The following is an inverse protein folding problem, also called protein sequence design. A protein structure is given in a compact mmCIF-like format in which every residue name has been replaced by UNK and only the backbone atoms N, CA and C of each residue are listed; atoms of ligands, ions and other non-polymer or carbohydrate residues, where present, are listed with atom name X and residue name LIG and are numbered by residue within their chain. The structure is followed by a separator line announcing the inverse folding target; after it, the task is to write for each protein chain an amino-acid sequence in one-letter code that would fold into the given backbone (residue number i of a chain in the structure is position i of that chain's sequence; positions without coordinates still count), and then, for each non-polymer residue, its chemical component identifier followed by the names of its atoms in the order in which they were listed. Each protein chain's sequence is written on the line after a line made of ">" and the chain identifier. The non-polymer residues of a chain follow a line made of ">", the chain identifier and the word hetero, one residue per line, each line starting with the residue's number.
data_IF_724900815807
#
_entry.id   IF_724900815807
#
_cell.length_a   1.000
_cell.length_b   1.000
_cell.length_c   1.000
_cell.angle_alpha   90.00
_cell.angle_beta   90.00
_cell.angle_gamma   90.00
#
_symmetry.space_group_name_H-M   'P 1'
#
loop_
_entity.id
_entity.type
_entity.pdbx_description
1 polymer ?
#
# COMPACT_ATOMS: atom_id res chain seq x y z
N UNK A 1 24.18 4.14 39.05
CA UNK A 1 23.78 4.88 37.55
C UNK A 1 22.40 4.71 38.20
N UNK A 2 21.83 6.16 37.69
CA UNK A 2 20.38 6.19 37.52
C UNK A 2 20.02 5.34 35.98
N UNK A 3 18.66 5.28 36.09
CA UNK A 3 18.11 4.67 34.90
C UNK A 3 17.78 5.57 33.65
N UNK A 4 18.21 6.68 33.76
CA UNK A 4 18.08 7.80 32.85
C UNK A 4 20.14 8.07 32.01
N UNK A 5 21.17 7.74 32.87
CA UNK A 5 22.53 7.60 32.71
C UNK A 5 22.92 6.21 31.64
N UNK A 6 21.72 5.07 32.57
CA UNK A 6 21.86 3.53 31.52
C UNK A 6 21.81 3.85 29.95
N UNK A 7 20.48 4.74 30.05
CA UNK A 7 20.00 5.19 28.63
C UNK A 7 20.43 6.24 27.94
N UNK A 8 20.91 6.82 28.11
CA UNK A 8 21.92 7.75 27.39
C UNK A 8 23.05 7.23 26.92
N UNK A 9 23.76 6.48 28.13
CA UNK A 9 25.25 5.60 27.69
C UNK A 9 24.74 4.45 25.78
N UNK A 10 23.00 3.98 26.02
CA UNK A 10 23.24 3.15 25.69
C UNK A 10 22.36 4.15 23.99
N UNK A 11 22.17 4.63 24.13
CA UNK A 11 21.83 5.74 22.75
C UNK A 11 22.91 6.10 22.41
N UNK A 12 24.21 7.00 23.32
CA UNK A 12 25.50 7.22 22.64
C UNK A 12 26.07 6.26 21.67
N UNK A 13 26.18 4.94 22.35
CA UNK A 13 26.54 4.45 21.78
C UNK A 13 26.02 3.34 20.86
N UNK A 14 24.45 3.29 20.17
CA UNK A 14 24.08 3.32 19.11
C UNK A 14 24.49 4.27 18.04
N UNK A 15 24.36 5.99 18.27
CA UNK A 15 24.70 6.42 17.58
C UNK A 15 26.48 6.63 17.30
N UNK A 16 27.05 5.81 18.03
CA UNK A 16 28.25 6.21 18.05
C UNK A 16 28.80 7.46 18.15
N UNK A 17 28.44 7.90 18.41
CA UNK A 17 28.40 9.70 19.64
C UNK A 17 28.70 9.70 20.43
N UNK A 18 29.93 10.97 20.91
CA UNK A 18 30.03 11.34 22.12
C UNK A 18 29.21 11.84 23.48
N UNK A 19 29.47 11.51 24.70
CA UNK A 19 28.90 12.55 25.26
C UNK A 19 28.38 13.57 24.97
N UNK A 20 27.62 13.92 25.41
CA UNK A 20 26.87 15.42 24.98
C UNK A 20 26.56 15.68 23.44
N UNK A 21 26.95 14.66 22.09
CA UNK A 21 26.19 15.19 21.35
C UNK A 21 25.38 14.17 20.30
N UNK A 22 24.58 13.26 21.53
CA UNK A 22 23.39 12.19 21.47
C UNK A 22 22.37 13.24 20.75
N UNK A 23 22.05 14.16 21.15
CA UNK A 23 20.81 14.85 20.80
C UNK A 23 20.97 15.84 19.07
N UNK A 24 22.31 15.88 18.86
CA UNK A 24 22.43 16.14 17.36
C UNK A 24 22.38 15.08 16.57
N UNK A 25 23.17 13.72 17.06
CA UNK A 25 23.09 12.76 16.77
C UNK A 25 21.28 12.02 16.16
N UNK A 26 20.71 12.53 17.17
CA UNK A 26 19.24 12.05 16.82
C UNK A 26 18.56 12.86 15.68
N UNK A 27 19.09 13.95 16.02
CA UNK A 27 18.57 15.34 15.06
C UNK A 27 18.86 14.50 13.50
N UNK A 28 20.06 14.67 13.42
CA UNK A 28 20.59 13.98 11.81
C UNK A 28 20.48 12.63 11.63
N UNK A 29 19.82 11.57 12.52
CA UNK A 29 19.07 10.68 12.31
C UNK A 29 17.58 10.86 11.65
N UNK A 30 16.79 11.66 11.93
CA UNK A 30 15.58 12.34 11.49
C UNK A 30 15.45 13.12 10.43
N UNK A 31 16.71 13.63 10.20
CA UNK A 31 16.83 14.21 9.07
C UNK A 31 17.51 13.30 7.34
N UNK A 32 18.29 12.30 7.99
CA UNK A 32 18.10 11.59 7.01
C UNK A 32 16.89 10.34 6.60
N UNK A 33 16.25 10.46 7.87
CA UNK A 33 15.06 9.49 7.61
C UNK A 33 13.70 10.15 6.96
N UNK A 34 13.76 11.67 7.12
CA UNK A 34 12.88 12.27 6.74
C UNK A 34 13.19 12.42 4.76
N UNK A 35 14.84 12.56 4.43
CA UNK A 35 15.45 12.59 3.01
C UNK A 35 14.73 11.16 2.63
N UNK A 36 14.85 10.13 3.31
CA UNK A 36 15.18 8.60 2.73
C UNK A 36 13.42 8.78 2.22
N UNK A 37 12.52 9.06 3.44
CA UNK A 37 11.27 8.84 3.29
C UNK A 37 10.55 9.70 1.63
N UNK A 38 11.35 11.03 1.41
CA UNK A 38 10.95 12.04 0.40
C UNK A 38 11.17 11.30 -0.73
N UNK A 39 12.51 10.51 -0.97
CA UNK A 39 12.99 10.04 -2.00
C UNK A 39 12.42 8.56 -2.48
N UNK A 40 11.96 8.08 -1.62
CA UNK A 40 10.68 6.57 -1.75
C UNK A 40 9.59 7.13 -2.23
N UNK A 41 9.42 8.04 -1.92
CA UNK A 41 7.98 8.99 -1.82
C UNK A 41 8.33 9.50 -4.06
N UNK A 42 9.70 10.06 -4.38
CA UNK A 42 9.60 10.08 -5.30
C UNK A 42 9.58 8.86 -6.33
N UNK A 43 10.22 7.68 -6.18
CA UNK A 43 10.81 6.66 -6.73
C UNK A 43 9.64 5.86 -7.10
N UNK A 44 8.42 6.35 -6.14
CA UNK A 44 7.06 5.52 -5.92
C UNK A 44 6.20 6.43 -7.01
N UNK A 45 6.46 7.33 -6.63
CA UNK A 45 5.29 8.44 -8.08
C UNK A 45 5.68 7.61 -9.44
N UNK A 46 7.35 7.80 -9.56
CA UNK A 46 7.51 7.98 -11.02
C UNK A 46 7.35 6.20 -11.34
N UNK A 47 7.37 5.04 -10.84
CA UNK A 47 7.02 4.16 -10.86
C UNK A 47 5.45 3.68 -10.78
N UNK A 48 4.79 4.36 -10.46
CA UNK A 48 3.24 4.28 -10.27
C UNK A 48 2.93 4.93 -11.37
N UNK A 49 3.49 6.36 -11.57
CA UNK A 49 3.29 6.41 -12.96
C UNK A 49 3.20 6.34 -14.20
N UNK A 50 4.54 5.25 -14.19
CA UNK A 50 4.79 4.91 -15.24
C UNK A 50 3.87 3.22 -15.63
N UNK A 51 3.28 2.83 -14.75
CA UNK A 51 2.54 1.49 -14.19
C UNK A 51 1.22 2.25 -14.85
N UNK A 52 0.89 3.27 -14.54
CA UNK A 52 -0.52 4.08 -14.65
C UNK A 52 -1.06 4.41 -16.32
N UNK A 53 0.59 4.75 -16.86
CA UNK A 53 0.34 5.39 -18.07
C UNK A 53 0.47 3.64 -18.93
N UNK A 54 1.01 2.85 -18.56
CA UNK A 54 0.35 1.28 -19.12
C UNK A 54 -0.65 0.68 -19.18
N UNK A 55 -1.64 1.63 -18.59
CA UNK A 55 -2.92 0.34 -18.12
C UNK A 55 -3.72 2.23 -19.09
N UNK A 56 -3.44 3.02 -19.47
CA UNK A 56 -4.00 4.53 -20.15
C UNK A 56 -4.97 3.50 -21.28
N UNK A 57 -6.46 3.89 -20.96
CA UNK A 57 -7.62 3.40 -22.18
C UNK A 57 -7.65 2.09 -22.06
N UNK A 58 -7.26 1.18 -20.95
CA UNK A 58 -7.37 -0.15 -20.68
C UNK A 58 -9.00 -0.50 -20.05
N UNK A 59 -10.14 -0.98 -19.28
CA UNK A 59 -11.39 -1.22 -19.00
C UNK A 59 -10.69 -1.14 -17.59
N UNK A 60 -11.48 -2.50 -17.02
CA UNK A 60 -10.83 -2.93 -15.54
C UNK A 60 -9.50 -3.20 -15.35
N UNK A 61 -8.70 -2.80 -14.64
CA UNK A 61 -7.22 -3.09 -14.23
C UNK A 61 -6.86 -3.71 -13.13
N UNK A 62 -6.59 -4.94 -12.86
CA UNK A 62 -5.55 -5.51 -11.84
C UNK A 62 -4.17 -5.33 -11.90
N UNK A 63 -3.45 -4.47 -10.85
CA UNK A 63 -2.26 -5.07 -10.21
C UNK A 63 -2.12 -5.46 -9.82
N UNK A 64 -0.85 -6.11 -9.47
CA UNK A 64 0.45 -6.49 -8.14
C UNK A 64 1.36 -5.74 -8.05
N UNK A 65 1.83 -5.39 -6.84
CA UNK A 65 2.96 -5.14 -6.33
C UNK A 65 3.51 -5.38 -5.20
N UNK A 66 4.95 -5.86 -5.01
CA UNK A 66 5.21 -6.12 -3.87
C UNK A 66 5.48 -5.05 -3.05
N UNK A 67 5.15 -5.47 -1.42
CA UNK A 67 5.71 -4.78 0.05
C UNK A 67 5.31 -3.31 0.07
N UNK A 68 4.04 -2.49 -0.78
CA UNK A 68 3.84 -1.54 -0.47
C UNK A 68 2.62 -1.43 0.90
N UNK A 69 3.48 -0.26 1.11
CA UNK A 69 2.41 0.56 2.40
C UNK A 69 0.71 1.04 2.03
N UNK A 70 0.09 0.81 2.97
CA UNK A 70 -1.68 1.08 2.80
C UNK A 70 -1.11 2.49 1.44
N UNK A 71 -0.45 3.37 2.36
CA UNK A 71 -0.68 4.87 1.95
C UNK A 71 0.10 4.85 0.28
N UNK A 72 0.67 3.83 0.02
CA UNK A 72 1.44 3.76 -1.59
C UNK A 72 0.95 2.88 -2.13
N UNK A 73 -0.59 1.94 -1.73
CA UNK A 73 -0.92 1.32 -2.29
C UNK A 73 -1.97 2.10 -2.62
N UNK A 74 -2.91 2.63 -2.02
CA UNK A 74 -3.80 4.06 -2.40
C UNK A 74 -3.38 4.83 -3.56
N UNK A 75 -2.17 5.69 -3.58
CA UNK A 75 -1.64 6.53 -4.59
C UNK A 75 -1.66 5.48 -5.97
N UNK A 76 -1.00 4.38 -5.89
CA UNK A 76 -0.72 3.52 -6.86
C UNK A 76 -2.44 3.65 -7.78
N UNK A 77 -3.16 2.96 -6.39
CA UNK A 77 -4.70 2.81 -7.05
C UNK A 77 -4.89 3.83 -7.79
N UNK A 78 -4.93 5.61 -7.20
CA UNK A 78 -5.34 6.76 -8.05
C UNK A 78 -5.04 7.16 -8.95
N UNK A 79 -3.22 6.35 -9.00
CA UNK A 79 -2.52 7.39 -10.10
C UNK A 79 -3.32 6.35 -11.74
N UNK A 80 -3.82 4.74 -11.42
CA UNK A 80 -3.99 3.88 -11.96
C UNK A 80 -5.88 4.28 -12.75
N UNK A 81 -6.54 4.62 -11.70
CA UNK A 81 -7.53 5.04 -12.22
C UNK A 81 -7.89 6.06 -12.41
N UNK A 82 -6.75 7.42 -12.59
CA UNK A 82 -6.61 8.69 -13.23
C UNK A 82 -6.40 8.08 -15.14
N UNK A 83 -6.25 6.68 -15.32
CA UNK A 83 -5.82 6.65 -16.70
C UNK A 83 -6.36 5.45 -17.40
N UNK A 84 -6.95 4.77 -16.46
CA UNK A 84 -7.44 3.68 -17.20
C UNK A 84 -9.51 4.17 -17.16
N UNK A 85 -10.18 3.15 -18.14
CA UNK A 85 -11.61 3.50 -18.36
C UNK A 85 -12.53 3.18 -17.01
N UNK A 86 -12.44 1.75 -16.73
CA UNK A 86 -12.87 1.07 -15.83
C UNK A 86 -12.30 0.98 -14.15
N UNK A 87 -12.47 0.19 -13.81
CA UNK A 87 -12.21 0.08 -12.10
C UNK A 87 -11.04 -0.34 -12.00
N UNK A 88 -10.40 -0.17 -10.79
CA UNK A 88 -8.95 -0.46 -10.99
C UNK A 88 -8.73 -1.31 -9.07
N UNK A 89 -8.22 -2.76 -9.35
CA UNK A 89 -8.01 -3.26 -8.10
C UNK A 89 -6.43 -2.96 -7.87
N UNK A 90 -5.71 -3.27 -7.10
CA UNK A 90 -4.21 -3.09 -6.54
C UNK A 90 -4.34 -3.87 -5.01
N UNK A 91 -3.02 -4.60 -5.86
CA UNK A 91 -3.03 -5.65 -4.28
C UNK A 91 -1.48 -5.76 -4.31
N UNK A 92 -1.21 -5.59 -3.00
CA UNK A 92 0.17 -6.03 -2.50
C UNK A 92 0.36 -6.44 -0.94
N UNK A 93 1.73 -7.23 -0.89
CA UNK A 93 1.99 -7.94 0.04
C UNK A 93 2.72 -9.34 -0.46
N UNK A 94 2.61 -10.02 1.06
CA UNK A 94 2.80 -12.13 0.75
C UNK A 94 2.69 -12.54 1.57
N UNK A 95 2.74 -13.85 1.35
CA UNK A 95 2.08 -15.39 2.03
C UNK A 95 2.41 -15.39 3.48
N UNK A 96 3.72 -14.95 3.73
CA UNK A 96 3.71 -14.62 5.11
C UNK A 96 3.43 -12.91 5.93
N UNK A 97 3.08 -12.33 5.69
CA UNK A 97 2.82 -10.60 5.41
C UNK A 97 1.38 -10.78 5.51
N UNK A 98 0.79 -11.06 5.06
CA UNK A 98 -0.78 -11.22 4.74
C UNK A 98 -0.57 -9.72 3.38
N UNK A 99 -1.94 -9.77 2.89
CA UNK A 99 -2.03 -9.12 1.75
C UNK A 99 -3.40 -7.95 1.96
N UNK A 100 -3.11 -7.01 1.22
CA UNK A 100 -3.63 -5.54 1.45
C UNK A 100 -3.89 -5.52 -0.17
N UNK A 101 -5.38 -4.72 0.03
CA UNK A 101 -5.57 -4.15 -1.64
C UNK A 101 -6.22 -2.54 -1.38
N UNK A 102 -6.60 -2.42 -2.55
CA UNK A 102 -7.11 -1.31 -2.74
C UNK A 102 -8.08 -1.16 -4.28
N UNK A 103 -8.85 -0.63 -3.99
CA UNK A 103 -10.29 -0.44 -5.79
C UNK A 103 -10.40 0.51 -5.40
N UNK A 104 -10.69 1.26 -6.56
CA UNK A 104 -11.12 2.24 -6.92
C UNK A 104 -12.68 2.45 -8.34
N UNK A 105 -13.62 3.34 -8.44
CA UNK A 105 -14.34 3.23 -9.50
C UNK A 105 -14.26 4.75 -9.83
N UNK A 106 -14.51 5.11 -10.73
CA UNK A 106 -14.91 6.45 -11.34
C UNK A 106 -16.50 6.74 -11.35
N UNK A 107 -17.07 5.83 -11.55
CA UNK A 107 -18.44 6.49 -11.84
C UNK A 107 -19.27 5.30 -11.28
N UNK A 108 -19.21 4.85 -10.41
CA UNK A 108 -20.09 3.59 -9.68
C UNK A 108 -19.93 3.93 -8.11
N UNK A 109 -20.74 3.06 -7.05
CA UNK A 109 -20.22 2.64 -5.92
C UNK A 109 -20.10 1.30 -5.52
N UNK A 110 -18.72 1.56 -5.55
CA UNK A 110 -18.06 0.71 -4.79
C UNK A 110 -17.94 -0.66 -3.35
N UNK A 111 -18.93 0.15 -2.93
CA UNK A 111 -19.28 -0.90 -1.90
C UNK A 111 -19.77 -2.04 -1.53
N UNK A 112 -20.83 -2.04 -2.66
CA UNK A 112 -21.48 -3.54 -3.22
C UNK A 112 -20.21 -4.08 -3.80
N UNK A 113 -18.84 -3.78 -4.66
CA UNK A 113 -18.18 -4.63 -4.95
C UNK A 113 -17.20 -5.03 -3.55
N UNK A 114 -16.88 -4.04 -2.70
CA UNK A 114 -15.96 -4.53 -1.84
C UNK A 114 -16.16 -5.55 -0.96
N UNK A 115 -17.93 -5.45 -0.77
CA UNK A 115 -18.40 -6.51 0.41
C UNK A 115 -18.17 -7.61 -0.39
N UNK A 116 -18.48 -7.49 -1.82
CA UNK A 116 -18.25 -8.94 -2.23
C UNK A 116 -16.85 -9.85 -2.64
N UNK A 117 -15.76 -8.67 -2.66
CA UNK A 117 -14.41 -8.91 -2.45
C UNK A 117 -14.04 -9.37 -0.89
N UNK A 118 -14.45 -8.60 -0.01
CA UNK A 118 -14.24 -8.90 1.18
C UNK A 118 -14.25 -10.63 1.65
N UNK A 119 -15.88 -10.91 1.18
CA UNK A 119 -16.30 -11.96 1.20
C UNK A 119 -15.63 -13.22 0.65
N UNK A 120 -15.04 -13.13 -0.85
CA UNK A 120 -14.47 -13.65 -1.74
C UNK A 120 -13.21 -13.93 -1.16
N UNK A 121 -12.34 -13.18 -0.63
CA UNK A 121 -10.85 -13.01 -0.48
C UNK A 121 -10.87 -13.50 1.28
N UNK A 122 -12.27 -13.55 2.33
CA UNK A 122 -12.00 -13.64 3.20
C UNK A 122 -11.27 -12.08 4.07
N UNK A 123 -11.15 -11.06 3.29
CA UNK A 123 -10.81 -9.63 3.94
C UNK A 123 -11.90 -8.87 4.89
N UNK A 124 -10.99 -7.77 5.36
CA UNK A 124 -11.31 -6.98 6.53
C UNK A 124 -11.56 -5.75 5.67
N UNK A 125 -12.57 -4.83 5.96
CA UNK A 125 -12.23 -3.81 5.79
C UNK A 125 -13.28 -2.26 4.66
N UNK A 126 -13.25 -1.40 4.43
CA UNK A 126 -14.55 -0.81 3.82
C UNK A 126 -13.51 0.80 3.50
N UNK A 127 -14.64 1.43 2.87
CA UNK A 127 -13.90 2.54 2.23
C UNK A 127 -15.11 3.70 1.70
N UNK A 128 -15.16 4.61 1.04
CA UNK A 128 -15.77 5.54 0.17
C UNK A 128 -16.40 4.95 -0.99
N UNK A 129 -17.56 5.39 -1.67
CA UNK A 129 -18.13 4.36 -2.33
C UNK A 129 -16.94 4.78 -3.76
N UNK A 130 -16.36 5.08 -3.57
CA UNK A 130 -15.46 5.52 -5.08
C UNK A 130 -14.11 4.90 -4.98
N UNK A 131 -13.65 5.34 -3.51
CA UNK A 131 -12.22 4.28 -2.84
C UNK A 131 -12.35 3.39 -1.45
N UNK A 132 -11.86 2.28 -1.27
CA UNK A 132 -11.72 1.24 -0.92
C UNK A 132 -11.03 0.29 -0.31
N UNK A 133 -9.93 0.61 0.74
CA UNK A 133 -8.66 -0.50 1.32
C UNK A 133 -9.12 -1.75 2.36
N UNK A 134 -8.90 -2.60 2.26
CA UNK A 134 -8.92 -3.82 3.10
C UNK A 134 -7.88 -4.25 3.09
N UNK A 135 -7.62 -5.35 4.33
CA UNK A 135 -6.28 -6.47 4.62
C UNK A 135 -7.02 -7.58 4.39
N UNK A 136 -6.23 -8.71 3.85
CA UNK A 136 -6.88 -10.05 3.58
C UNK A 136 -5.56 -11.06 4.82
N UNK A 137 -6.68 -11.58 4.98
CA UNK A 137 -5.97 -12.51 6.20
C UNK A 137 -5.03 -13.99 5.27
N UNK A 138 -4.04 -14.36 6.24
CA UNK A 138 -2.68 -14.94 5.83
C UNK A 138 -2.96 -16.36 4.77
N UNK A 139 -4.07 -16.49 4.51
CA UNK A 139 -4.23 -18.19 4.10
C UNK A 139 -4.96 -18.15 2.33
N UNK A 140 -4.36 -16.76 1.90
CA UNK A 140 -5.21 -16.39 0.53
C UNK A 140 -3.80 -15.98 -0.34
N UNK A 141 -3.26 -17.80 -1.19
CA UNK A 141 -2.43 -17.56 -2.14
C UNK A 141 -2.95 -16.23 -2.97
N UNK A 142 -1.81 -15.38 -3.54
CA UNK A 142 -1.80 -14.45 -4.74
C UNK A 142 -2.61 -15.26 -5.62
N UNK A 143 -2.35 -16.20 -6.54
CA UNK A 143 -3.04 -16.84 -8.00
C UNK A 143 -4.74 -17.08 -7.15
N UNK A 144 -5.18 -17.51 -5.91
CA UNK A 144 -6.57 -17.72 -5.37
C UNK A 144 -6.70 -16.23 -5.54
N UNK A 145 -6.27 -15.02 -4.83
CA UNK A 145 -7.19 -13.99 -5.09
C UNK A 145 -7.31 -13.36 -5.84
N UNK A 146 -6.05 -13.89 -7.46
CA UNK A 146 -6.21 -12.90 -8.51
C UNK A 146 -7.28 -13.71 -9.44
N UNK A 147 -7.74 -14.84 -9.14
CA UNK A 147 -8.62 -15.73 -9.90
C UNK A 147 -10.08 -15.28 -9.42
N UNK A 148 -9.80 -15.31 -7.66
CA UNK A 148 -11.56 -14.36 -7.29
C UNK A 148 -11.47 -13.39 -7.35
N UNK A 149 -10.51 -12.17 -7.79
CA UNK A 149 -10.93 -10.81 -8.43
C UNK A 149 -11.16 -11.08 -9.80
N UNK A 150 -10.99 -11.66 -10.62
CA UNK A 150 -11.46 -11.81 -11.85
C UNK A 150 -12.67 -12.69 -11.89
N UNK A 151 -13.10 -13.19 -11.33
CA UNK A 151 -14.17 -13.92 -11.53
C UNK A 151 -15.34 -12.98 -10.72
N UNK A 152 -15.29 -11.98 -9.97
CA UNK A 152 -15.90 -11.09 -9.47
C UNK A 152 -16.26 -10.08 -10.49
N UNK A 153 -15.16 -9.55 -10.96
CA UNK A 153 -14.84 -8.82 -12.13
C UNK A 153 -15.90 -8.88 -13.23
N UNK A 154 -15.97 -10.36 -13.82
CA UNK A 154 -16.43 -10.97 -14.48
C UNK A 154 -18.06 -10.95 -14.71
N UNK A 155 -18.49 -11.40 -12.93
CA UNK A 155 -19.96 -10.92 -12.36
C UNK A 155 -19.90 -9.61 -12.53
N UNK A 156 -19.77 -8.46 -11.83
CA UNK A 156 -20.02 -7.03 -11.93
C UNK A 156 -20.05 -6.73 -13.39
N UNK A 157 -19.93 -7.22 -14.43
CA UNK A 157 -19.54 -6.72 -15.83
C UNK A 157 -20.96 -7.09 -16.21
N UNK A 158 -21.68 -8.29 -15.57
CA UNK A 158 -22.67 -9.24 -16.62
C UNK A 158 -22.52 -9.95 -17.18
N UNK A 159 -20.98 -10.96 -17.51
CA UNK A 159 -20.63 -11.79 -18.55
C UNK A 159 -20.69 -13.21 -16.91
#
# INVERSE_FOLDING_TARGET
>A
LSRVDIQNKAVSNLLSAKAGETAQGVQRLLEENAALKSRILTMEEQHFAALAHGCAGAGDVVLFEDDLSPDALRRLCDAVLGECQGRCACFSGSDEAGYKYAVGERNGDLRTWVKSLNQALNGRGGGKPDFAMAGLKDETKIDEALAAVGVIVKKALGE
#
